data_IF_046529985309
#
_entry.id   IF_046529985309
#
_cell.length_a   1.000
_cell.length_b   1.000
_cell.length_c   1.000
_cell.angle_alpha   90.00
_cell.angle_beta   90.00
_cell.angle_gamma   90.00
#
_symmetry.space_group_name_H-M   'P 1'
#
loop_
_entity.id
_entity.type
_entity.pdbx_description
1 polymer ?
#
# COMPACT_ATOMS: atom_id res chain seq x y z
N UNK A 1 -24.28 27.65 -2.26
CA UNK A 1 -24.54 26.36 -2.51
C UNK A 1 -23.12 25.27 -1.88
N UNK A 2 -23.24 24.58 -1.03
CA UNK A 2 -21.92 24.15 0.01
C UNK A 2 -22.20 22.81 -1.05
N UNK A 3 -21.03 22.84 -2.27
CA UNK A 3 -20.93 20.85 -2.37
C UNK A 3 -20.75 19.81 -2.11
N UNK A 4 -21.02 18.58 -2.19
CA UNK A 4 -20.57 17.44 -1.74
C UNK A 4 -19.35 17.50 -1.06
N UNK A 5 -18.97 16.90 0.12
CA UNK A 5 -17.77 16.33 0.23
C UNK A 5 -16.93 15.66 -0.26
N UNK A 6 -15.68 15.39 -0.39
CA UNK A 6 -14.78 14.30 -0.98
C UNK A 6 -15.83 12.96 -0.31
N UNK A 7 -15.92 12.99 0.87
CA UNK A 7 -16.33 12.03 1.53
C UNK A 7 -17.58 11.39 1.21
N UNK A 8 -18.61 12.33 1.44
CA UNK A 8 -20.05 11.67 0.44
C UNK A 8 -19.86 11.74 -1.12
N UNK A 9 -18.98 12.18 -2.31
CA UNK A 9 -18.99 12.15 -3.14
C UNK A 9 -17.85 10.05 -3.19
N UNK A 10 -17.23 9.75 -2.29
CA UNK A 10 -17.06 8.16 -2.39
C UNK A 10 -17.49 7.35 -2.03
N UNK A 11 -19.12 7.65 -0.57
CA UNK A 11 -19.98 7.17 -0.33
C UNK A 11 -20.79 6.68 -1.63
N UNK A 12 -21.16 8.15 -2.34
CA UNK A 12 -22.22 7.73 -3.17
C UNK A 12 -21.59 7.36 -4.56
N UNK A 13 -20.17 7.29 -4.84
CA UNK A 13 -20.05 6.55 -5.70
C UNK A 13 -19.57 4.37 -5.35
N UNK A 14 -20.10 4.33 -4.12
CA UNK A 14 -19.80 2.81 -3.99
C UNK A 14 -18.98 2.36 -2.63
N UNK A 15 -17.50 3.38 -2.08
CA UNK A 15 -16.77 3.49 -2.01
C UNK A 15 -16.92 2.97 -0.23
N UNK A 16 -16.45 1.75 0.35
CA UNK A 16 -16.37 1.23 1.51
C UNK A 16 -15.52 2.15 2.34
N UNK A 17 -15.90 2.79 3.26
CA UNK A 17 -15.27 4.00 3.97
C UNK A 17 -15.03 3.12 5.69
N UNK A 18 -13.58 3.10 5.93
CA UNK A 18 -13.34 2.35 7.22
C UNK A 18 -12.16 3.73 7.80
N UNK A 19 -12.19 3.62 9.07
CA UNK A 19 -11.46 4.41 9.48
C UNK A 19 -10.42 4.40 11.03
N UNK A 20 -10.74 3.07 10.99
CA UNK A 20 -10.28 1.78 12.29
C UNK A 20 -9.26 0.86 11.63
N UNK A 21 -8.52 -0.12 12.55
CA UNK A 21 -8.04 -1.34 12.42
C UNK A 21 -9.37 -2.36 12.10
N UNK A 22 -10.38 -1.79 13.40
CA UNK A 22 -11.66 -3.26 13.81
C UNK A 22 -12.38 -2.98 12.23
N UNK A 23 -12.61 -1.71 11.84
CA UNK A 23 -13.26 -1.77 10.42
C UNK A 23 -12.66 -2.14 8.92
N UNK A 24 -11.57 -1.66 8.98
CA UNK A 24 -10.67 -2.42 8.16
C UNK A 24 -11.05 -4.09 8.01
N UNK A 25 -10.41 -4.72 9.37
CA UNK A 25 -10.71 -6.23 9.96
C UNK A 25 -11.58 -7.20 8.94
N UNK A 26 -12.96 -5.94 9.13
CA UNK A 26 -14.78 -6.79 9.10
C UNK A 26 -14.69 -6.65 7.66
N UNK A 27 -13.45 -5.99 6.85
CA UNK A 27 -13.83 -6.20 5.21
C UNK A 27 -13.57 -7.48 4.53
N UNK A 28 -14.27 -7.92 4.19
CA UNK A 28 -14.26 -9.44 3.85
C UNK A 28 -13.99 -9.54 2.28
N UNK A 29 -14.50 -8.56 1.12
CA UNK A 29 -14.63 -8.02 -0.39
C UNK A 29 -13.88 -6.59 -0.51
N UNK A 30 -13.53 -6.43 -1.15
CA UNK A 30 -13.05 -5.10 -2.30
C UNK A 30 -12.89 -5.45 -3.51
N UNK A 31 -13.71 -4.73 -4.42
CA UNK A 31 -13.49 -5.51 -6.14
C UNK A 31 -14.07 -3.64 -6.80
N UNK A 32 -14.21 -3.67 -8.25
CA UNK A 32 -14.25 -2.54 -8.41
C UNK A 32 -15.64 -2.30 -8.13
N UNK A 33 -16.64 -3.29 -7.71
CA UNK A 33 -18.54 -2.66 -7.41
C UNK A 33 -18.17 -2.13 -6.00
N UNK A 34 -17.26 -3.02 -4.99
CA UNK A 34 -17.32 -1.98 -3.84
C UNK A 34 -15.38 -1.68 -3.17
N UNK A 35 -14.99 -0.66 -3.86
CA UNK A 35 -13.94 0.08 -3.83
C UNK A 35 -13.60 0.12 -2.29
N UNK A 36 -12.64 -0.36 -1.74
CA UNK A 36 -12.22 -0.10 -0.35
C UNK A 36 -11.34 1.27 -0.28
N UNK A 37 -11.72 2.54 0.46
CA UNK A 37 -11.14 3.08 0.71
C UNK A 37 -10.61 3.50 2.64
N UNK A 38 -9.55 3.33 2.88
CA UNK A 38 -9.30 3.21 4.40
C UNK A 38 -8.36 4.89 5.03
N UNK A 39 -9.32 5.50 5.93
CA UNK A 39 -8.53 7.00 5.86
C UNK A 39 -8.34 6.93 8.14
N UNK A 40 -7.57 6.42 8.31
CA UNK A 40 -7.14 6.36 8.85
C UNK A 40 -6.51 7.08 10.51
N UNK A 41 -6.60 8.81 9.73
CA UNK A 41 -5.84 9.56 10.46
C UNK A 41 -6.53 10.97 10.03
N UNK A 42 -6.79 12.03 10.07
CA UNK A 42 -6.92 13.51 9.55
C UNK A 42 -5.56 14.03 8.54
N UNK A 43 -4.43 13.45 8.93
CA UNK A 43 -3.43 13.85 8.28
C UNK A 43 -2.46 12.38 8.20
N UNK A 44 -1.32 12.65 8.60
CA UNK A 44 -0.19 11.90 8.77
C UNK A 44 -0.73 10.76 9.75
N UNK A 45 -0.49 9.49 9.79
CA UNK A 45 -0.43 8.43 10.83
C UNK A 45 0.48 8.54 11.43
N UNK A 46 0.21 8.79 13.05
CA UNK A 46 1.43 8.88 14.32
C UNK A 46 2.67 7.50 13.95
N UNK A 47 3.60 8.16 14.10
CA UNK A 47 4.99 7.60 14.66
C UNK A 47 5.02 6.46 15.54
N UNK A 48 5.94 5.06 15.04
CA UNK A 48 6.08 3.83 15.39
C UNK A 48 7.05 4.32 17.03
N UNK A 49 7.97 4.94 16.38
CA UNK A 49 8.59 5.36 18.24
C UNK A 49 8.78 7.11 18.03
N UNK A 50 8.97 7.01 19.40
CA UNK A 50 9.37 9.18 19.73
C UNK A 50 10.86 9.34 19.73
N UNK A 51 11.30 9.88 19.78
CA UNK A 51 12.93 10.14 19.80
C UNK A 51 13.05 12.03 19.38
N UNK A 52 14.11 12.02 20.28
CA UNK A 52 14.19 13.96 20.04
C UNK A 52 14.84 13.62 18.89
N UNK A 53 14.86 14.79 18.47
CA UNK A 53 15.62 15.30 16.91
C UNK A 53 16.79 16.23 17.40
N UNK A 54 17.63 15.52 16.20
CA UNK A 54 18.76 15.75 16.38
C UNK A 54 19.57 17.17 16.28
N UNK A 55 20.30 17.54 17.60
CA UNK A 55 21.30 18.77 17.28
C UNK A 55 22.40 19.37 17.05
N UNK A 56 22.86 19.77 16.81
CA UNK A 56 24.12 19.83 16.53
C UNK A 56 25.27 19.53 17.67
N UNK A 57 26.07 19.05 17.25
CA UNK A 57 27.32 17.98 18.14
C UNK A 57 26.42 17.04 19.30
N UNK A 58 25.08 16.61 18.87
CA UNK A 58 24.13 16.30 20.32
C UNK A 58 24.56 15.08 20.37
N UNK A 59 25.64 14.11 19.59
CA UNK A 59 26.57 13.07 20.34
C UNK A 59 27.40 13.33 20.79
N UNK A 60 27.90 14.42 21.33
CA UNK A 60 29.18 14.71 22.04
C UNK A 60 28.31 15.09 23.11
N UNK A 61 27.60 16.43 23.28
CA UNK A 61 27.13 16.85 23.98
C UNK A 61 25.56 16.51 24.37
N UNK A 62 24.96 15.71 24.40
CA UNK A 62 23.65 14.58 24.96
C UNK A 62 24.22 13.23 25.34
N UNK A 63 23.33 13.05 26.06
CA UNK A 63 23.36 11.66 26.07
C UNK A 63 22.56 11.02 25.05
N UNK A 64 23.38 9.58 25.01
CA UNK A 64 22.71 8.54 24.14
C UNK A 64 20.91 8.32 24.10
N UNK A 65 20.40 8.43 23.01
CA UNK A 65 19.21 8.06 23.97
C UNK A 65 18.79 7.00 23.13
N UNK A 66 17.28 6.32 23.76
CA UNK A 66 16.95 4.76 23.60
C UNK A 66 15.31 5.55 22.99
N UNK A 67 15.22 5.07 21.69
CA UNK A 67 13.97 5.41 21.03
C UNK A 67 12.98 4.79 22.08
N UNK A 68 11.14 5.45 22.49
CA UNK A 68 9.88 5.10 23.05
C UNK A 68 9.30 4.85 21.97
N UNK A 69 7.81 3.85 22.26
CA UNK A 69 7.00 3.52 21.58
C UNK A 69 6.36 5.40 21.80
N UNK A 70 5.59 5.99 20.52
CA UNK A 70 4.91 7.05 20.25
C UNK A 70 3.58 6.18 21.51
N UNK A 71 3.29 7.06 22.48
CA UNK A 71 1.71 7.21 23.04
C UNK A 71 0.66 7.92 22.37
N UNK A 72 1.09 8.33 21.06
CA UNK A 72 -0.45 9.10 20.42
C UNK A 72 -0.78 8.58 19.24
N UNK A 73 0.51 7.15 19.23
CA UNK A 73 -0.46 5.99 18.30
C UNK A 73 -1.38 4.61 19.01
N UNK A 74 -2.17 5.14 18.95
CA UNK A 74 -3.47 4.39 19.23
C UNK A 74 -3.57 3.31 18.78
N UNK A 75 -3.92 2.02 19.62
CA UNK A 75 -4.31 0.34 18.87
C UNK A 75 -5.16 0.54 17.48
N UNK A 76 -6.25 1.74 17.26
CA UNK A 76 -7.15 2.05 16.29
C UNK A 76 -6.90 2.33 14.94
N UNK A 77 -5.27 2.97 15.28
CA UNK A 77 -4.55 3.12 13.80
C UNK A 77 -4.17 1.92 13.23
N UNK A 78 -4.21 1.32 11.87
CA UNK A 78 -3.46 -0.41 11.60
C UNK A 78 -2.03 0.27 11.43
N UNK A 79 -1.39 -0.70 11.99
CA UNK A 79 0.11 -0.88 11.59
C UNK A 79 0.30 -1.08 9.81
N UNK A 80 1.40 -0.34 8.95
CA UNK A 80 1.41 -0.81 7.89
C UNK A 80 1.32 -2.08 7.48
N UNK A 81 1.92 -3.15 8.65
CA UNK A 81 1.79 -4.60 7.87
C UNK A 81 0.33 -5.00 7.96
N UNK A 82 -0.57 -4.78 9.55
CA UNK A 82 -2.02 -5.21 9.01
C UNK A 82 -2.65 -4.70 7.80
N UNK A 83 -2.52 -3.31 7.25
CA UNK A 83 -2.78 -2.86 5.41
C UNK A 83 -2.29 -3.44 4.87
N UNK A 84 -1.27 -4.01 4.60
CA UNK A 84 -0.51 -4.62 3.63
C UNK A 84 -1.14 -6.03 3.66
N UNK A 85 -0.94 -7.03 4.75
CA UNK A 85 -1.54 -8.01 5.25
C UNK A 85 -2.66 -8.04 4.35
N UNK A 86 -3.93 -7.13 4.44
CA UNK A 86 -5.41 -7.41 4.67
C UNK A 86 -5.50 -6.76 3.24
N UNK A 87 -4.97 -6.17 2.37
CA UNK A 87 -4.39 -5.55 1.04
C UNK A 87 -4.70 -6.93 0.34
N UNK A 88 -3.28 -7.83 0.30
CA UNK A 88 -3.13 -8.54 0.28
C UNK A 88 -4.04 -9.88 0.52
N UNK A 89 -4.73 -10.02 1.28
CA UNK A 89 -5.50 -11.07 1.37
C UNK A 89 -7.45 -10.67 0.35
N UNK A 90 -7.54 -9.51 0.35
CA UNK A 90 -8.51 -8.92 -0.38
C UNK A 90 -8.08 -9.15 -2.39
N UNK A 91 -7.05 -8.31 -2.43
CA UNK A 91 -6.49 -8.40 -3.57
C UNK A 91 -6.38 -10.23 -4.15
N UNK A 92 -5.43 -10.80 -4.03
CA UNK A 92 -4.87 -12.39 -4.22
C UNK A 92 -6.10 -13.36 -4.56
N UNK A 93 -7.52 -12.83 -4.37
CA UNK A 93 -9.14 -13.20 -4.20
C UNK A 93 -9.33 -13.06 -6.51
N UNK A 94 -8.65 -12.12 -6.86
CA UNK A 94 -8.39 -11.86 -8.50
C UNK A 94 -7.18 -12.48 -9.08
N UNK A 95 -8.19 -13.79 -9.86
CA UNK A 95 -7.42 -15.00 -11.02
C UNK A 95 -6.38 -14.19 -11.80
N UNK A 96 -6.75 -12.70 -12.19
CA UNK A 96 -6.08 -11.60 -13.14
C UNK A 96 -4.57 -11.84 -12.53
N UNK A 97 -4.44 -11.63 -11.50
CA UNK A 97 -3.29 -10.64 -10.41
C UNK A 97 -4.14 -9.40 -10.09
N UNK A 98 -2.85 -8.78 -9.22
CA UNK A 98 -3.09 -7.40 -8.76
C UNK A 98 -2.15 -6.80 -8.72
N UNK A 99 -2.41 -5.37 -8.38
CA UNK A 99 -0.88 -4.17 -8.87
C UNK A 99 -1.10 -3.31 -7.47
N UNK A 100 -0.29 -3.94 -6.33
CA UNK A 100 -0.20 -2.81 -5.20
C UNK A 100 0.80 -2.11 -4.92
N UNK A 101 0.42 -0.93 -4.88
CA UNK A 101 1.82 0.48 -4.93
C UNK A 101 1.73 0.63 -3.41
N UNK A 102 2.46 -0.07 -2.09
CA UNK A 102 2.65 0.38 -1.23
C UNK A 102 3.89 1.59 -0.62
N UNK A 103 2.82 2.62 0.23
CA UNK A 103 4.16 3.91 0.17
C UNK A 103 4.47 3.88 1.96
N UNK A 104 5.67 3.37 2.34
CA UNK A 104 5.90 3.60 3.32
C UNK A 104 6.30 5.50 3.78
N UNK A 105 6.20 5.58 4.59
CA UNK A 105 6.67 6.96 5.21
C UNK A 105 7.07 7.08 6.90
N UNK A 106 8.09 7.33 7.37
CA UNK A 106 8.11 7.52 8.04
C UNK A 106 7.70 9.10 7.89
N UNK A 107 7.60 9.68 9.32
CA UNK A 107 7.48 11.24 9.53
C UNK A 107 8.35 12.52 8.87
N UNK A 108 8.93 12.44 7.80
CA UNK A 108 10.07 13.26 7.31
C UNK A 108 8.47 14.05 6.24
N UNK A 109 8.21 14.60 6.81
CA UNK A 109 7.21 15.21 5.41
C UNK A 109 6.31 14.81 4.45
N UNK A 110 5.30 14.86 4.84
CA UNK A 110 3.92 14.92 3.73
C UNK A 110 3.03 13.49 3.40
N UNK A 111 2.39 12.99 3.96
CA UNK A 111 1.49 11.90 4.17
C UNK A 111 0.36 11.84 3.17
N UNK A 112 -0.59 11.22 1.99
CA UNK A 112 -1.44 11.07 1.74
C UNK A 112 -1.13 9.81 1.31
N UNK A 113 -2.28 8.68 1.65
CA UNK A 113 -2.03 7.39 1.58
C UNK A 113 -3.40 7.36 0.40
N UNK A 114 -3.05 6.45 -0.82
CA UNK A 114 -3.78 7.00 -2.31
C UNK A 114 -4.06 5.54 -2.57
N UNK A 115 -4.34 4.83 -2.16
CA UNK A 115 -4.66 3.28 -2.70
C UNK A 115 -5.58 3.38 -4.43
N UNK A 116 -5.23 3.05 -5.27
CA UNK A 116 -5.51 3.35 -6.45
C UNK A 116 -5.70 1.91 -7.44
N UNK A 117 -7.20 0.79 -7.44
CA UNK A 117 -7.13 -0.20 -7.95
C UNK A 117 -7.98 0.08 -9.25
N UNK A 118 -6.66 -0.42 -9.98
CA UNK A 118 -6.86 -0.08 -11.62
C UNK A 118 -6.26 -1.53 -12.38
N UNK A 119 -7.55 -1.94 -13.35
CA UNK A 119 -7.17 -2.86 -14.10
C UNK A 119 -6.34 -3.03 -15.59
N UNK A 120 -4.49 -3.98 -14.93
CA UNK A 120 -4.30 -3.51 -16.01
C UNK A 120 -4.49 -4.28 -17.10
N UNK A 121 -5.27 -3.22 -18.11
CA UNK A 121 -5.45 -3.70 -19.42
C UNK A 121 -4.06 -4.43 -19.76
N UNK A 122 -4.21 -5.57 -20.87
CA UNK A 122 -2.90 -6.05 -21.48
C UNK A 122 -3.31 -5.45 -22.82
N UNK A 123 -2.49 -4.77 -23.37
CA UNK A 123 -2.68 -4.25 -24.64
C UNK A 123 -2.04 -5.36 -25.27
N UNK A 124 -2.88 -6.52 -25.75
CA UNK A 124 -2.72 -7.49 -26.66
C UNK A 124 -1.94 -7.24 -28.42
N UNK A 125 -0.87 -7.13 -28.08
CA UNK A 125 0.18 -6.73 -29.49
C UNK A 125 0.35 -8.41 -30.22
N UNK A 126 -0.88 -8.67 -30.81
CA UNK A 126 -1.05 -9.66 -31.38
C UNK A 126 0.30 -10.00 -32.59
N UNK A 127 1.01 -10.80 -32.30
CA UNK A 127 2.77 -11.41 -32.95
C UNK A 127 1.57 -12.88 -33.47
N UNK A 128 1.53 -12.09 -34.97
CA UNK A 128 1.44 -13.07 -35.79
C UNK A 128 2.21 -14.10 -35.98
N UNK A 129 2.33 -16.02 -36.09
CA UNK A 129 2.94 -16.58 -36.16
C UNK A 129 3.99 -16.54 -37.57
N UNK A 130 5.35 -16.27 -37.90
CA UNK A 130 5.74 -16.54 -38.88
C UNK A 130 6.59 -17.78 -39.09
N UNK A 131 5.58 -18.89 -39.93
CA UNK A 131 6.42 -20.17 -40.22
C UNK A 131 7.43 -19.71 -41.01
N UNK A 132 8.48 -20.48 -40.61
CA UNK A 132 9.59 -20.70 -41.47
C UNK A 132 10.68 -21.06 -40.89
N UNK A 133 11.38 -22.32 -40.58
CA UNK A 133 12.97 -22.22 -40.90
C UNK A 133 13.37 -22.98 -39.96
N UNK A 134 13.24 -24.11 -39.40
CA UNK A 134 14.29 -25.33 -38.46
C UNK A 134 15.56 -25.21 -38.42
N UNK A 135 16.57 -25.64 -37.50
CA UNK A 135 17.86 -26.25 -37.89
C UNK A 135 18.82 -25.38 -37.34
N UNK A 136 18.89 -24.65 -36.05
CA UNK A 136 20.67 -25.21 -35.68
C UNK A 136 20.58 -24.34 -34.20
N UNK A 137 21.98 -25.72 -33.25
CA UNK A 137 21.67 -25.02 -32.02
C UNK A 137 21.22 -26.05 -30.94
N UNK A 138 20.83 -27.35 -31.17
CA UNK A 138 20.94 -28.22 -30.51
C UNK A 138 22.72 -28.24 -30.10
N UNK A 139 22.94 -27.91 -28.83
CA UNK A 139 23.86 -28.44 -28.23
C UNK A 139 25.01 -27.29 -26.88
N UNK A 140 24.65 -27.50 -26.66
CA UNK A 140 25.58 -27.76 -24.80
C UNK A 140 25.19 -26.79 -23.35
N UNK A 141 25.15 -27.46 -22.66
CA UNK A 141 25.87 -27.08 -21.30
C UNK A 141 25.32 -26.38 -20.43
N UNK A 142 24.31 -27.78 -19.70
CA UNK A 142 24.48 -28.11 -18.27
C UNK A 142 25.61 -27.64 -17.59
N UNK A 143 25.86 -26.84 -16.93
CA UNK A 143 26.28 -26.53 -15.21
C UNK A 143 26.20 -25.07 -14.77
N UNK A 144 26.09 -25.39 -13.34
CA UNK A 144 26.49 -23.77 -12.37
C UNK A 144 25.21 -24.15 -12.22
N UNK A 145 24.04 -24.56 -10.84
CA UNK A 145 25.11 -24.99 -9.71
C UNK A 145 24.19 -26.18 -9.29
#
# INVERSE_FOLDING_TARGET
MAGKTLREQAQARGYQLVSDATSLNSVTEANQQKPLLGLFADGNMPVRWLGPKATYHGNIDKPAVTCTPNPQRNDSVPTLAQMTDKAIELLSKNEKGFFCKLKVRQSINRIMLRILVGKLARRSISMKPYNGRWNSLKRRVTRWS
#
